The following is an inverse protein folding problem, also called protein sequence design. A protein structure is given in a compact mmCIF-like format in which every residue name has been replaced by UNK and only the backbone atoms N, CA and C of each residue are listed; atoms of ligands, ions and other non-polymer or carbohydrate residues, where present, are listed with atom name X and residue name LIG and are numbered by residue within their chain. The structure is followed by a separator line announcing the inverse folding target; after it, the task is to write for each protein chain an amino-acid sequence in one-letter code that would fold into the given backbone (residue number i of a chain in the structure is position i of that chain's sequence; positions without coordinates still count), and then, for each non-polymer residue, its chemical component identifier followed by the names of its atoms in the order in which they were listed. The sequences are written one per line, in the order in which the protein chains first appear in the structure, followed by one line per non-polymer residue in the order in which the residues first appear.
data_IF_824029898567
#
_entry.id   IF_824029898567
#
_cell.length_a   1.000
_cell.length_b   1.000
_cell.length_c   1.000
_cell.angle_alpha   90.00
_cell.angle_beta   90.00
_cell.angle_gamma   90.00
#
_symmetry.space_group_name_H-M   'P 1'
#
loop_
_entity.id
_entity.type
_entity.pdbx_description
1 polymer ?
#
# COMPACT_ATOMS: atom_id res chain seq x y z
N UNK A 1 -0.88 -6.95 26.40
CA UNK A 1 -0.17 -7.90 25.35
C UNK A 1 -0.22 -9.11 26.35
N UNK A 2 -0.75 -10.33 25.68
CA UNK A 2 -1.27 -11.65 25.56
C UNK A 2 0.53 -12.18 25.59
N UNK A 3 0.59 -13.70 26.75
CA UNK A 3 1.80 -14.33 26.58
C UNK A 3 2.21 -14.76 25.19
N UNK A 4 1.54 -14.68 24.40
CA UNK A 4 1.88 -15.29 23.01
C UNK A 4 2.62 -14.11 22.21
N UNK A 5 2.15 -12.54 22.70
CA UNK A 5 2.76 -11.48 21.83
C UNK A 5 4.11 -10.91 22.64
N UNK A 6 4.04 -11.32 24.17
CA UNK A 6 5.49 -11.55 24.37
C UNK A 6 6.53 -12.32 23.94
N UNK A 7 6.39 -13.61 23.38
CA UNK A 7 6.84 -14.60 22.75
C UNK A 7 7.34 -14.40 21.68
N UNK A 8 6.06 -13.90 20.77
CA UNK A 8 6.13 -13.15 19.63
C UNK A 8 7.81 -12.41 19.52
N UNK A 9 7.01 -10.94 20.56
CA UNK A 9 8.30 -9.95 20.66
C UNK A 9 9.78 -10.25 20.87
N UNK A 10 9.95 -11.14 21.52
CA UNK A 10 10.86 -11.80 22.05
C UNK A 10 11.73 -12.33 20.47
N UNK A 11 11.11 -13.13 20.11
CA UNK A 11 11.79 -14.07 18.56
C UNK A 11 11.97 -13.24 17.81
N UNK A 12 10.89 -11.82 17.71
CA UNK A 12 11.19 -10.29 16.62
C UNK A 12 13.08 -9.96 17.26
N UNK A 13 13.10 -9.47 18.40
CA UNK A 13 14.07 -8.97 19.15
C UNK A 13 15.47 -9.46 18.97
N UNK A 14 15.36 -10.63 19.04
CA UNK A 14 16.58 -11.96 19.02
C UNK A 14 16.85 -11.89 17.31
N UNK A 15 16.00 -11.62 16.06
CA UNK A 15 16.43 -11.71 14.86
C UNK A 15 16.83 -9.93 14.61
N UNK A 16 16.01 -9.39 15.06
CA UNK A 16 17.09 -8.29 14.87
C UNK A 16 18.26 -7.75 15.31
N UNK A 17 18.46 -7.99 16.83
CA UNK A 17 20.15 -8.24 16.88
C UNK A 17 20.98 -8.99 15.96
N UNK A 18 20.37 -10.10 15.16
CA UNK A 18 21.30 -10.93 14.66
C UNK A 18 20.62 -10.95 12.87
N UNK A 19 20.13 -9.96 12.35
CA UNK A 19 19.30 -9.70 11.41
C UNK A 19 20.00 -10.06 10.40
N UNK A 20 20.99 -9.52 9.50
CA UNK A 20 22.28 -10.39 8.79
C UNK A 20 22.79 -11.68 8.57
N UNK A 21 22.84 -12.01 10.01
CA UNK A 21 23.60 -13.55 10.23
C UNK A 21 21.69 -14.44 9.56
N UNK A 22 20.63 -14.03 10.06
CA UNK A 22 19.17 -14.68 10.25
C UNK A 22 18.76 -14.50 9.13
N UNK A 23 19.04 -13.64 8.04
CA UNK A 23 18.66 -13.31 6.26
C UNK A 23 19.42 -14.42 5.76
N UNK A 24 20.72 -14.59 5.61
CA UNK A 24 21.86 -15.26 5.43
C UNK A 24 21.49 -16.63 5.98
N UNK A 25 20.88 -17.48 7.29
CA UNK A 25 20.73 -18.85 7.36
C UNK A 25 19.69 -19.23 7.20
N UNK A 26 18.02 -18.37 6.83
CA UNK A 26 16.81 -18.85 6.58
C UNK A 26 16.49 -17.78 5.86
N UNK A 27 16.51 -17.39 4.45
CA UNK A 27 15.99 -16.45 4.07
C UNK A 27 14.25 -16.75 3.80
N UNK A 28 13.52 -17.35 4.35
CA UNK A 28 12.59 -18.15 4.45
C UNK A 28 11.77 -17.73 5.63
N UNK A 29 13.01 -17.49 6.91
CA UNK A 29 12.13 -17.36 7.74
C UNK A 29 11.22 -15.78 8.08
N UNK A 30 12.30 -14.99 7.89
CA UNK A 30 11.79 -13.56 7.55
C UNK A 30 10.15 -13.80 7.12
N UNK A 31 9.28 -14.40 5.93
CA UNK A 31 8.82 -14.50 5.34
C UNK A 31 7.80 -15.10 6.06
N UNK A 32 8.02 -16.28 6.75
CA UNK A 32 7.21 -16.95 7.36
C UNK A 32 6.22 -16.15 8.70
N UNK A 33 7.44 -15.44 9.25
CA UNK A 33 7.32 -14.70 10.63
C UNK A 33 6.29 -13.32 10.32
N UNK A 34 6.86 -12.65 9.47
CA UNK A 34 5.88 -11.59 8.96
C UNK A 34 4.59 -11.87 8.67
N UNK A 35 4.46 -13.38 7.97
CA UNK A 35 2.87 -13.81 7.79
C UNK A 35 1.98 -14.13 9.54
N UNK A 36 3.01 -14.27 10.07
CA UNK A 36 2.38 -14.47 11.88
C UNK A 36 2.25 -12.62 12.77
N UNK A 37 2.77 -11.58 12.18
CA UNK A 37 2.79 -10.21 13.26
C UNK A 37 4.01 -10.06 13.13
N UNK A 38 4.20 -8.70 12.58
CA UNK A 38 4.74 -7.74 13.32
C UNK A 38 4.81 -7.53 14.65
N UNK A 39 5.31 -7.74 15.56
CA UNK A 39 4.48 -6.89 16.45
C UNK A 39 5.09 -4.95 16.65
N UNK A 40 3.92 -4.13 17.21
CA UNK A 40 3.79 -2.88 17.23
C UNK A 40 5.10 -2.40 17.47
N UNK A 41 5.92 -2.66 18.70
CA UNK A 41 6.96 -1.80 19.15
C UNK A 41 8.30 -2.18 18.32
N UNK A 42 8.70 -3.35 17.39
CA UNK A 42 9.55 -3.32 16.59
C UNK A 42 9.07 -3.32 15.11
N UNK A 43 7.83 -2.90 14.72
CA UNK A 43 7.47 -2.61 13.43
C UNK A 43 8.33 -1.29 12.70
N UNK A 44 8.50 -0.55 13.26
CA UNK A 44 9.30 0.69 12.84
C UNK A 44 10.86 0.24 12.12
N UNK A 45 11.22 -0.54 13.07
CA UNK A 45 12.70 -1.28 12.50
C UNK A 45 12.87 -2.56 11.55
N UNK A 46 11.92 -3.32 11.50
CA UNK A 46 11.36 -4.66 10.76
C UNK A 46 11.35 -3.67 9.09
N UNK A 47 10.52 -2.69 9.20
CA UNK A 47 9.68 -2.33 7.86
C UNK A 47 11.00 -1.60 7.32
N UNK A 48 11.87 -0.55 8.05
CA UNK A 48 13.05 0.31 7.74
C UNK A 48 14.04 -1.02 7.38
N UNK A 49 13.93 -1.35 7.79
CA UNK A 49 14.90 -3.10 7.27
C UNK A 49 14.76 -4.06 5.76
N UNK A 50 13.48 -4.05 6.02
CA UNK A 50 12.68 -4.57 4.44
C UNK A 50 12.85 -3.54 2.99
N UNK A 51 12.57 -2.23 3.21
CA UNK A 51 12.76 -1.22 2.45
C UNK A 51 14.23 -0.79 2.31
N UNK A 52 15.16 -1.70 3.00
CA UNK A 52 16.59 -0.72 2.97
C UNK A 52 16.79 0.80 3.37
N UNK A 53 16.57 1.22 3.85
CA UNK A 53 16.14 2.84 4.12
C UNK A 53 17.19 3.66 5.03
N UNK A 54 17.83 2.38 5.33
CA UNK A 54 19.27 3.57 6.57
C UNK A 54 20.41 3.14 5.20
N UNK A 55 20.23 1.78 4.32
CA UNK A 55 21.17 2.11 2.94
C UNK A 55 20.73 3.28 2.21
N UNK A 56 19.55 3.60 2.13
CA UNK A 56 19.45 4.54 1.15
C UNK A 56 19.36 6.09 1.78
N UNK A 57 19.24 6.28 2.94
CA UNK A 57 19.69 7.28 3.63
C UNK A 57 21.30 7.31 3.92
N UNK A 58 22.46 6.27 3.67
CA UNK A 58 23.47 6.59 3.86
C UNK A 58 24.28 6.77 2.27
N UNK A 59 23.15 6.99 1.34
CA UNK A 59 24.12 7.94 0.15
C UNK A 59 23.65 9.30 -0.17
N UNK A 60 23.60 9.99 1.01
CA UNK A 60 22.96 10.92 0.76
C UNK A 60 23.93 11.75 2.26
N UNK A 61 24.40 13.27 2.29
CA UNK A 61 24.38 13.92 3.27
C UNK A 61 23.94 13.78 4.92
N UNK A 62 24.34 14.15 5.56
CA UNK A 62 23.85 13.89 6.36
C UNK A 62 22.99 14.88 7.56
N UNK A 63 22.08 14.92 7.96
CA UNK A 63 20.70 15.98 7.83
C UNK A 63 19.92 16.25 6.54
N UNK A 64 20.23 15.14 5.62
CA UNK A 64 19.38 16.16 4.05
C UNK A 64 17.96 16.00 4.33
N UNK A 65 16.99 15.39 5.32
CA UNK A 65 15.72 15.64 5.45
C UNK A 65 15.79 16.84 6.24
N UNK A 66 16.45 17.15 6.75
CA UNK A 66 15.93 18.39 8.12
C UNK A 66 16.34 19.58 6.92
N UNK A 67 16.98 19.64 6.12
CA UNK A 67 17.41 20.77 5.30
C UNK A 67 15.79 20.62 3.96
N UNK A 68 16.16 19.86 3.83
CA UNK A 68 14.39 19.31 3.24
C UNK A 68 13.38 19.69 3.59
N UNK A 69 13.34 19.93 4.64
CA UNK A 69 12.24 20.32 5.91
C UNK A 69 12.19 22.32 5.74
N UNK A 70 13.00 22.48 6.04
CA UNK A 70 13.64 23.69 5.63
C UNK A 70 13.48 24.63 4.13
N UNK A 71 13.37 23.94 3.38
CA UNK A 71 13.94 24.23 2.01
C UNK A 71 12.26 24.71 1.62
N UNK A 72 12.58 25.80 1.12
CA UNK A 72 11.03 26.91 0.22
C UNK A 72 11.56 26.66 -1.00
N UNK A 73 10.81 26.36 -2.07
CA UNK A 73 11.08 26.44 -3.22
C UNK A 73 10.09 27.46 -3.92
N UNK A 74 10.34 28.10 -5.14
CA UNK A 74 9.03 28.69 -5.49
C UNK A 74 8.23 28.19 -6.79
N UNK A 75 7.14 29.20 -6.93
CA UNK A 75 6.30 28.48 -8.18
C UNK A 75 5.20 27.01 -8.06
N UNK A 76 6.17 26.05 -8.47
CA UNK A 76 5.56 24.50 -8.44
C UNK A 76 6.21 23.93 -6.87
N UNK A 77 6.99 24.43 -5.94
CA UNK A 77 6.39 23.64 -4.33
C UNK A 77 4.90 24.52 -4.12
N UNK A 78 4.29 25.33 -4.55
CA UNK A 78 3.12 26.27 -4.06
C UNK A 78 1.67 25.10 -4.67
N UNK A 79 1.90 24.42 -5.66
CA UNK A 79 1.22 23.44 -6.08
C UNK A 79 0.74 22.08 -5.24
N UNK A 80 2.34 21.75 -5.21
CA UNK A 80 2.36 20.35 -4.16
C UNK A 80 2.02 20.72 -2.66
N UNK A 81 2.46 21.62 -2.05
CA UNK A 81 1.91 22.49 -1.06
C UNK A 81 0.77 22.50 -0.77
N UNK A 82 -0.01 23.18 -1.92
CA UNK A 82 -1.66 23.12 -1.93
C UNK A 82 -2.76 21.88 -1.49
N UNK A 83 -1.56 20.53 -2.67
CA UNK A 83 -2.08 19.89 -2.81
C UNK A 83 -2.52 18.61 -1.34
N UNK A 84 -1.20 18.43 -0.88
CA UNK A 84 -0.42 17.88 0.40
C UNK A 84 -1.70 18.76 1.88
N UNK A 85 -2.00 20.42 1.60
CA UNK A 85 -2.45 20.85 2.34
C UNK A 85 -4.05 20.43 2.50
N UNK A 86 -4.17 20.17 1.18
CA UNK A 86 -5.56 19.53 0.90
C UNK A 86 -6.42 18.09 1.67
N UNK A 87 -4.99 17.65 1.75
CA UNK A 87 -4.82 16.12 1.86
C UNK A 87 -4.63 15.59 3.17
N UNK A 88 -4.41 16.22 3.93
CA UNK A 88 -4.00 16.41 5.76
C UNK A 88 -5.19 16.12 6.28
N UNK A 89 -6.34 17.08 5.86
CA UNK A 89 -7.41 16.43 7.10
C UNK A 89 -8.39 15.03 6.96
N UNK A 90 -8.26 14.45 5.27
CA UNK A 90 -8.56 13.12 5.12
C UNK A 90 -8.19 12.09 4.81
N UNK A 91 -6.58 12.35 5.59
CA UNK A 91 -5.53 11.16 5.72
C UNK A 91 -5.98 10.36 6.74
N UNK A 92 -6.23 9.34 7.34
CA UNK A 92 -6.56 8.83 8.33
C UNK A 92 -8.04 9.61 9.03
N UNK A 93 -8.32 10.35 9.06
CA UNK A 93 -9.29 11.23 9.78
C UNK A 93 -9.43 10.89 11.53
N UNK A 94 -9.93 9.45 11.25
CA UNK A 94 -10.41 8.38 12.74
C UNK A 94 -9.02 8.35 13.28
N UNK A 95 -7.95 7.99 12.99
CA UNK A 95 -6.95 7.85 13.86
C UNK A 95 -6.14 9.08 14.87
N UNK A 96 -6.18 8.64 16.36
CA UNK A 96 -5.77 9.63 16.90
C UNK A 96 -4.91 10.04 16.67
N UNK A 97 -3.95 10.01 16.22
CA UNK A 97 -2.61 10.70 15.95
C UNK A 97 -2.72 11.79 14.57
N UNK A 98 -3.26 11.75 14.09
CA UNK A 98 -3.72 12.53 12.40
C UNK A 98 -5.05 13.21 12.89
N UNK A 99 -6.07 12.87 13.84
CA UNK A 99 -7.50 13.23 14.02
C UNK A 99 -7.37 14.69 14.51
N UNK A 100 -6.36 15.60 15.05
CA UNK A 100 -5.86 16.81 15.02
C UNK A 100 -5.84 17.92 13.92
N UNK A 101 -6.33 18.86 13.39
CA UNK A 101 -6.53 19.67 12.20
C UNK A 101 -5.17 20.51 12.95
N UNK A 102 -4.37 20.68 12.49
CA UNK A 102 -2.90 21.26 12.64
C UNK A 102 -1.75 20.72 13.57
N UNK A 103 -2.73 19.52 14.32
CA UNK A 103 -1.76 18.63 15.05
C UNK A 103 -0.29 18.09 14.62
N UNK A 104 0.32 17.42 15.96
CA UNK A 104 1.55 16.89 15.89
C UNK A 104 1.52 15.79 14.47
N UNK A 105 0.87 15.13 14.21
CA UNK A 105 0.80 14.07 13.18
C UNK A 105 0.42 14.67 12.09
N UNK A 106 -0.63 15.88 11.47
CA UNK A 106 -0.98 16.32 10.44
C UNK A 106 0.63 17.21 9.91
N UNK A 107 1.48 17.82 10.95
CA UNK A 107 2.77 18.23 10.64
C UNK A 107 3.77 17.54 10.48
N UNK A 108 3.57 16.53 10.80
CA UNK A 108 4.86 15.51 10.61
C UNK A 108 4.76 15.07 9.18
N UNK A 109 3.17 15.17 8.84
CA UNK A 109 2.82 13.79 7.87
C UNK A 109 2.91 15.16 6.56
N UNK A 110 2.87 16.81 7.08
CA UNK A 110 3.42 17.58 6.19
C UNK A 110 4.96 17.38 5.56
N UNK A 111 5.20 17.47 6.97
CA UNK A 111 7.18 17.91 6.85
C UNK A 111 7.58 16.46 6.18
N UNK A 112 6.96 15.26 5.91
CA UNK A 112 7.71 14.01 5.14
C UNK A 112 7.38 14.55 3.82
N UNK A 113 6.18 14.92 3.62
CA UNK A 113 5.25 14.73 1.89
C UNK A 113 6.03 16.07 1.23
N UNK A 114 6.15 17.45 2.16
CA UNK A 114 7.22 18.18 1.63
C UNK A 114 8.38 18.15 1.48
N UNK A 115 9.20 17.36 2.26
CA UNK A 115 10.26 17.00 1.88
C UNK A 115 10.40 15.87 0.66
N UNK A 116 9.91 15.26 0.60
CA UNK A 116 9.48 13.87 -0.32
C UNK A 116 9.55 14.83 -1.45
N UNK A 117 8.54 15.96 -1.78
CA UNK A 117 8.50 16.81 -3.14
C UNK A 117 9.67 17.29 -3.26
N UNK A 118 9.92 17.82 -2.69
CA UNK A 118 11.29 18.68 -2.80
C UNK A 118 12.79 17.45 -3.54
N UNK A 119 12.70 16.66 -2.69
CA UNK A 119 13.53 15.18 -3.02
C UNK A 119 13.43 14.71 -4.28
N UNK A 120 12.18 14.29 -4.97
CA UNK A 120 11.52 14.05 -6.09
C UNK A 120 11.21 14.88 -6.85
N UNK A 121 11.18 16.28 -7.02
CA UNK A 121 10.38 17.18 -7.61
C UNK A 121 9.83 16.94 -9.03
N UNK A 122 10.12 15.80 -9.59
CA UNK A 122 9.68 14.88 -11.33
C UNK A 122 8.58 14.27 -10.31
N UNK A 123 8.10 13.60 -9.80
CA UNK A 123 7.36 13.10 -9.37
C UNK A 123 6.47 13.42 -8.33
N UNK A 124 6.47 14.65 -7.79
CA UNK A 124 5.94 15.71 -6.92
C UNK A 124 5.25 15.01 -5.91
N UNK A 125 4.12 15.43 -5.51
CA UNK A 125 2.93 14.68 -5.17
C UNK A 125 1.67 14.56 -5.49
N UNK A 126 1.40 13.02 -5.27
CA UNK A 126 0.43 12.87 -5.98
C UNK A 126 -0.51 12.21 -4.91
N UNK A 127 -1.98 12.46 -5.35
CA UNK A 127 -3.19 12.25 -4.45
C UNK A 127 -3.16 10.67 -3.36
N UNK A 128 -3.11 10.37 -2.58
CA UNK A 128 -2.63 8.80 -1.95
C UNK A 128 -1.50 8.55 -1.14
N UNK A 129 -0.28 9.22 -1.84
CA UNK A 129 0.58 9.41 -1.18
C UNK A 129 0.57 10.07 0.61
N UNK A 130 -0.47 10.61 0.64
CA UNK A 130 -0.07 10.85 2.54
C UNK A 130 -0.82 9.51 3.34
N UNK A 131 -1.45 8.77 2.15
CA UNK A 131 -1.85 7.55 3.19
C UNK A 131 -0.78 6.78 3.23
N UNK A 132 0.55 6.72 2.21
CA UNK A 132 1.81 5.71 2.58
C UNK A 132 2.50 6.28 3.46
N UNK A 133 3.24 7.76 3.52
CA UNK A 133 3.41 8.43 4.42
C UNK A 133 2.97 8.67 6.04
N UNK A 134 1.66 8.61 5.88
CA UNK A 134 0.83 8.27 7.31
C UNK A 134 0.99 7.15 8.26
N UNK A 135 1.20 5.65 6.50
CA UNK A 135 1.25 4.62 7.61
C UNK A 135 2.57 4.38 7.98
N UNK A 136 3.52 5.09 7.32
CA UNK A 136 4.83 5.00 7.85
C UNK A 136 4.86 5.50 9.14
N UNK A 137 4.62 7.00 9.69
CA UNK A 137 4.62 7.35 10.38
C UNK A 137 3.72 7.00 11.83
N UNK A 138 3.00 6.07 11.24
CA UNK A 138 2.34 5.37 12.66
C UNK A 138 3.60 4.35 13.64
N UNK A 139 4.61 4.29 12.91
CA UNK A 139 5.49 2.66 13.30
C UNK A 139 6.73 3.49 13.50
N UNK A 140 7.21 4.60 12.84
CA UNK A 140 8.16 5.25 12.99
C UNK A 140 8.49 6.63 13.17
N UNK A 141 9.58 7.40 12.84
CA UNK A 141 9.76 9.21 13.47
C UNK A 141 9.38 9.43 11.88
N UNK A 142 9.83 10.85 11.72
CA UNK A 142 9.45 11.62 10.51
C UNK A 142 10.98 11.24 9.32
N UNK A 143 12.01 11.26 9.77
CA UNK A 143 13.13 10.58 9.24
C UNK A 143 13.29 9.24 8.46
N UNK A 144 12.90 8.65 9.43
CA UNK A 144 12.45 7.03 9.34
C UNK A 144 11.90 7.28 8.06
N UNK A 145 10.46 7.59 8.38
CA UNK A 145 9.26 7.39 7.53
C UNK A 145 9.70 7.97 6.09
N UNK A 146 10.70 9.36 5.83
CA UNK A 146 11.28 10.02 4.68
C UNK A 146 11.92 8.73 4.22
N UNK A 147 12.70 8.37 4.26
CA UNK A 147 13.62 7.37 4.05
C UNK A 147 13.05 6.08 3.45
N UNK A 148 12.12 5.83 4.21
CA UNK A 148 11.27 4.63 3.58
C UNK A 148 10.52 5.19 2.64
N UNK A 149 10.09 6.28 2.64
CA UNK A 149 9.02 6.58 1.71
C UNK A 149 9.80 6.72 0.28
N UNK A 150 11.04 7.38 0.75
CA UNK A 150 11.77 7.59 -0.58
C UNK A 150 12.76 6.15 -1.20
N UNK A 151 12.55 4.54 -0.74
CA UNK A 151 13.65 3.96 -0.56
C UNK A 151 11.78 2.82 -1.91
N UNK A 152 10.78 2.98 -0.84
CA UNK A 152 9.71 2.36 -1.27
C UNK A 152 9.30 3.25 -2.94
N UNK A 153 9.51 4.31 -3.14
CA UNK A 153 8.70 4.76 -4.28
C UNK A 153 9.92 4.50 -5.19
N UNK A 154 11.21 4.70 -4.78
CA UNK A 154 11.86 5.27 -6.26
C UNK A 154 13.31 3.74 -6.11
N UNK A 155 13.22 2.78 -5.01
CA UNK A 155 13.80 1.61 -5.32
C UNK A 155 12.91 0.97 -6.04
N UNK A 156 13.78 -0.06 -6.64
CA UNK A 156 13.63 -1.56 -7.36
C UNK A 156 13.36 -2.33 -6.56
N UNK A 157 12.93 -2.45 -5.10
CA UNK A 157 12.96 -3.18 -3.83
C UNK A 157 12.39 -4.74 -3.79
N UNK A 158 11.77 -5.07 -4.92
CA UNK A 158 11.02 -6.16 -5.58
C UNK A 158 11.71 -6.80 -6.91
N UNK A 159 12.72 -7.62 -6.83
CA UNK A 159 13.02 -8.22 -8.98
C UNK A 159 12.01 -8.10 -9.61
N UNK A 160 10.65 -8.73 -9.11
CA UNK A 160 9.34 -8.62 -10.27
C UNK A 160 8.61 -8.25 -10.22
N UNK A 161 8.45 -7.08 -9.32
CA UNK A 161 8.06 -5.29 -9.50
C UNK A 161 8.39 -4.31 -9.92
N UNK A 162 8.03 -3.20 -10.43
CA UNK A 162 8.34 -1.96 -10.82
C UNK A 162 8.62 -1.11 -9.64
N UNK A 163 9.48 0.13 -9.67
CA UNK A 163 9.21 0.77 -8.58
C UNK A 163 7.99 1.29 -8.81
N UNK A 164 7.28 1.96 -7.45
CA UNK A 164 6.15 1.98 -6.62
C UNK A 164 5.71 3.77 -7.23
N UNK A 165 6.60 4.71 -7.46
CA UNK A 165 6.47 5.55 -8.28
C UNK A 165 5.61 5.53 -9.43
N UNK A 166 6.03 4.73 -10.29
CA UNK A 166 4.87 4.27 -11.33
C UNK A 166 3.50 3.99 -11.31
N UNK A 167 3.12 4.05 -10.25
CA UNK A 167 1.65 4.01 -9.86
C UNK A 167 1.13 5.42 -9.53
N UNK A 168 2.20 6.64 -9.63
CA UNK A 168 1.84 8.04 -9.21
C UNK A 168 2.18 8.29 -10.85
N UNK A 169 3.19 8.49 -11.73
CA UNK A 169 3.59 8.57 -12.85
C UNK A 169 2.19 9.29 -13.38
N UNK A 170 2.69 9.92 -14.41
CA UNK A 170 1.95 10.90 -15.13
C UNK A 170 0.59 9.84 -16.02
N UNK A 171 -0.23 9.86 -16.14
CA UNK A 171 -0.99 8.81 -16.61
C UNK A 171 -1.57 7.35 -15.87
N UNK A 172 -1.02 7.64 -14.93
CA UNK A 172 -1.07 6.79 -13.94
C UNK A 172 -0.75 4.73 -14.75
N UNK A 173 0.27 4.55 -15.56
CA UNK A 173 0.60 3.18 -16.11
C UNK A 173 0.42 1.98 -15.36
N UNK A 174 1.24 1.83 -13.98
CA UNK A 174 1.35 1.07 -13.43
C UNK A 174 0.07 0.51 -12.79
N UNK A 175 -1.02 1.56 -12.12
CA UNK A 175 -2.09 1.66 -11.56
C UNK A 175 -2.88 0.88 -12.69
N UNK A 176 -3.36 1.48 -14.27
CA UNK A 176 -4.16 0.57 -15.29
C UNK A 176 -3.84 -0.77 -15.32
N UNK A 177 -2.36 -0.82 -15.19
CA UNK A 177 -1.94 -2.39 -15.49
C UNK A 177 -2.53 -3.03 -13.73
N UNK A 178 -2.36 -2.08 -12.47
CA UNK A 178 -2.92 -3.36 -11.88
C UNK A 178 -3.93 -3.41 -11.54
N UNK A 179 -5.25 -2.67 -12.32
CA UNK A 179 -6.20 -2.64 -12.04
C UNK A 179 -6.81 -3.37 -13.50
N UNK A 180 -5.87 -3.76 -14.64
CA UNK A 180 -6.24 -4.83 -15.86
C UNK A 180 -6.35 -6.01 -15.10
N UNK A 181 -4.72 -6.39 -14.41
CA UNK A 181 -4.71 -7.97 -13.75
C UNK A 181 -5.86 -7.74 -12.55
N UNK A 182 -6.31 -7.39 -11.82
CA UNK A 182 -7.69 -7.32 -10.92
C UNK A 182 -8.45 -7.86 -11.74
N UNK A 183 -8.90 -7.55 -12.87
CA UNK A 183 -9.85 -7.98 -13.76
C UNK A 183 -9.66 -9.10 -14.56
N UNK A 184 -8.39 -10.00 -14.71
CA UNK A 184 -8.10 -10.77 -14.90
C UNK A 184 -8.22 -11.62 -14.10
N UNK A 185 -7.61 -11.37 -13.20
CA UNK A 185 -7.42 -12.41 -11.57
C UNK A 185 -9.43 -12.60 -11.35
N UNK A 186 -10.18 -11.59 -10.94
CA UNK A 186 -11.39 -12.09 -10.84
C UNK A 186 -12.07 -13.02 -11.73
N UNK A 187 -11.62 -13.35 -13.23
CA UNK A 187 -12.33 -13.85 -13.99
C UNK A 187 -12.02 -15.19 -13.59
N UNK A 188 -10.52 -15.39 -13.03
CA UNK A 188 -9.85 -16.96 -12.74
C UNK A 188 -10.52 -16.88 -11.31
N UNK A 189 -10.26 -16.07 -9.90
CA UNK A 189 -10.98 -16.31 -8.99
C UNK A 189 -12.54 -16.14 -8.80
N UNK A 190 -13.36 -15.84 -9.55
CA UNK A 190 -15.18 -15.27 -9.25
C UNK A 190 -15.20 -15.68 -10.47
N UNK A 191 -15.34 -16.10 -11.14
CA UNK A 191 -16.23 -16.78 -12.75
C UNK A 191 -17.43 -15.67 -13.11
N UNK A 192 -18.48 -16.07 -11.73
CA UNK A 192 -19.42 -15.46 -11.98
C UNK A 192 -19.57 -13.79 -11.46
N UNK A 193 -18.66 -13.77 -10.29
CA UNK A 193 -18.46 -12.47 -9.61
C UNK A 193 -18.21 -11.05 -11.10
N UNK A 194 -17.01 -11.88 -11.88
CA UNK A 194 -16.21 -10.76 -13.08
C UNK A 194 -17.82 -11.22 -13.61
N UNK A 195 -18.32 -11.86 -14.46
CA UNK A 195 -19.78 -11.72 -15.35
C UNK A 195 -20.60 -10.83 -15.14
N UNK A 196 -21.22 -10.89 -13.78
CA UNK A 196 -21.70 -9.62 -12.86
C UNK A 196 -21.52 -8.40 -13.00
N UNK A 197 -20.07 -8.09 -12.75
CA UNK A 197 -19.51 -6.93 -12.79
C UNK A 197 -19.24 -6.43 -14.21
N UNK A 198 -18.84 -6.94 -15.04
CA UNK A 198 -19.19 -6.87 -16.27
C UNK A 198 -20.42 -6.36 -16.83
N UNK A 199 -21.80 -6.87 -16.50
CA UNK A 199 -22.87 -7.31 -16.48
C UNK A 199 -23.59 -5.24 -16.33
N UNK A 200 -22.89 -5.14 -15.35
CA UNK A 200 -23.24 -4.15 -14.39
C UNK A 200 -22.06 -3.11 -15.15
N UNK A 201 -21.33 -3.23 -16.17
CA UNK A 201 -20.32 -1.81 -16.06
C UNK A 201 -19.02 -1.67 -15.42
N UNK A 202 -19.05 -2.33 -14.48
CA UNK A 202 -18.25 -2.06 -13.11
C UNK A 202 -16.26 -2.32 -13.80
N UNK A 203 -15.97 -2.11 -13.57
CA UNK A 203 -14.71 -1.83 -13.57
C UNK A 203 -13.71 -1.05 -12.83
N UNK A 204 -12.74 -2.22 -12.52
CA UNK A 204 -11.59 -1.73 -11.20
C UNK A 204 -11.08 -0.29 -10.89
N UNK A 205 -11.11 0.07 -12.38
CA UNK A 205 -10.70 1.69 -12.53
C UNK A 205 -11.46 2.45 -11.73
N UNK A 206 -12.88 2.09 -11.60
CA UNK A 206 -13.56 2.86 -10.68
C UNK A 206 -13.77 2.56 -9.25
N UNK A 207 -13.02 1.45 -8.74
CA UNK A 207 -12.90 1.43 -7.75
C UNK A 207 -11.23 1.10 -6.41
N UNK A 208 -10.57 0.44 -7.95
CA UNK A 208 -9.33 -0.38 -6.84
C UNK A 208 -8.63 0.88 -6.49
N UNK A 209 -8.38 2.03 -7.37
CA UNK A 209 -7.33 2.90 -7.18
C UNK A 209 -6.72 3.48 -5.54
N UNK A 210 -7.07 3.37 -4.88
CA UNK A 210 -6.95 3.67 -3.44
C UNK A 210 -6.34 2.31 -2.93
N UNK A 211 -6.87 1.33 -3.39
CA UNK A 211 -6.69 -0.15 -2.73
C UNK A 211 -4.79 -0.39 -3.49
N UNK A 212 -4.90 0.35 -4.39
CA UNK A 212 -3.12 0.36 -5.28
C UNK A 212 -1.96 1.28 -4.84
N UNK A 213 -2.78 2.15 -4.67
CA UNK A 213 -2.09 3.59 -4.42
C UNK A 213 -1.83 3.52 -2.65
N UNK A 214 -2.51 2.92 -2.15
CA UNK A 214 -1.92 3.34 -0.42
C UNK A 214 -1.86 1.96 -0.16
N UNK A 215 -1.62 1.01 -0.40
CA UNK A 215 -1.47 -0.90 -0.40
C UNK A 215 -2.72 -1.07 0.68
N UNK A 216 -3.69 -0.50 0.43
CA UNK A 216 -5.13 -0.79 1.42
C UNK A 216 -4.76 -0.40 2.77
N UNK A 217 -4.53 0.93 2.72
CA UNK A 217 -4.43 1.44 4.05
C UNK A 217 -5.50 2.24 3.99
N UNK A 218 -6.00 3.21 2.81
CA UNK A 218 -7.27 3.82 2.89
C UNK A 218 -8.44 2.91 3.30
N UNK A 219 -9.13 3.44 4.25
CA UNK A 219 -10.12 2.63 4.86
C UNK A 219 -9.79 1.57 5.84
N UNK A 220 -9.35 0.94 5.85
CA UNK A 220 -8.67 -0.25 6.45
C UNK A 220 -8.23 0.22 8.14
N UNK A 221 -8.65 -0.42 9.40
CA UNK A 221 -8.27 -0.19 10.65
C UNK A 221 -6.16 -0.16 10.43
N UNK A 222 -5.66 0.53 11.68
CA UNK A 222 -4.47 0.58 11.51
C UNK A 222 -3.40 -0.78 11.73
N UNK A 223 -4.37 -1.55 12.59
CA UNK A 223 -4.16 -2.53 12.62
C UNK A 223 -4.01 -3.63 11.35
N UNK A 224 -5.40 -3.74 10.39
CA UNK A 224 -5.47 -4.47 9.36
C UNK A 224 -4.57 -4.15 8.22
N UNK A 225 -4.15 -2.60 7.93
CA UNK A 225 -3.34 -2.34 7.03
C UNK A 225 -2.12 -2.15 7.52
N UNK A 226 -1.74 -2.47 8.89
CA UNK A 226 -0.29 -2.72 8.91
C UNK A 226 0.08 -4.50 9.01
N UNK A 227 -0.73 -5.26 8.99
CA UNK A 227 -0.82 -6.77 8.53
C UNK A 227 -0.91 -6.61 6.83
N UNK A 228 -1.58 -5.89 6.15
CA UNK A 228 -1.22 -5.96 5.04
C UNK A 228 0.50 -5.71 4.78
N UNK A 229 1.08 -4.23 5.01
CA UNK A 229 2.07 -3.80 5.02
C UNK A 229 3.23 -4.81 5.18
N UNK A 230 2.77 -5.41 6.32
CA UNK A 230 4.01 -6.17 7.30
C UNK A 230 4.76 -7.38 6.08
N UNK A 231 3.56 -8.01 4.86
CA UNK A 231 3.14 -9.07 4.32
C UNK A 231 3.72 -8.22 2.35
N UNK A 232 3.49 -6.88 2.32
CA UNK A 232 3.78 -6.24 1.24
C UNK A 232 5.21 -5.68 1.06
N UNK A 233 5.88 -5.44 2.77
CA UNK A 233 7.15 -4.68 2.82
C UNK A 233 8.05 -6.15 2.29
N UNK A 234 7.83 -7.34 2.12
CA UNK A 234 8.50 -8.73 2.26
C UNK A 234 8.68 -9.42 0.89
N UNK A 235 6.98 -9.32 0.79
CA UNK A 235 6.73 -9.87 -0.99
C UNK A 235 6.45 -9.63 -2.04
N UNK A 236 6.66 -8.29 -1.93
CA UNK A 236 6.03 -7.13 -2.52
C UNK A 236 4.54 -6.75 -2.84
N UNK A 237 4.73 -5.24 -3.01
CA UNK A 237 3.12 -4.28 -2.78
C UNK A 237 1.89 -4.94 -3.60
N UNK A 238 2.51 -5.01 -4.73
CA UNK A 238 1.85 -4.97 -6.61
C UNK A 238 1.17 -6.58 -5.80
N UNK A 239 1.71 -7.66 -5.80
CA UNK A 239 1.43 -8.77 -5.60
C UNK A 239 0.32 -9.07 -3.90
N UNK A 240 1.07 -8.39 -3.28
CA UNK A 240 0.51 -8.66 -2.24
C UNK A 240 -1.27 -7.75 -1.90
N UNK A 241 -1.03 -6.99 -2.39
CA UNK A 241 -2.34 -6.13 -2.67
C UNK A 241 -3.31 -6.54 -4.13
N UNK A 242 -3.06 -7.41 -4.78
CA UNK A 242 -3.91 -8.38 -5.57
C UNK A 242 -4.30 -9.34 -4.69
N UNK A 243 -3.68 -9.87 -3.62
CA UNK A 243 -4.56 -11.03 -2.59
C UNK A 243 -5.14 -10.49 -1.70
N UNK A 244 -5.05 -9.40 -1.79
CA UNK A 244 -5.89 -8.60 -0.52
C UNK A 244 -7.41 -8.27 -1.37
N UNK A 245 -7.17 -7.93 -2.61
CA UNK A 245 -8.19 -7.17 -3.25
C UNK A 245 -9.43 -8.69 -3.70
N UNK A 246 -8.47 -9.62 -4.02
CA UNK A 246 -9.48 -11.32 -4.32
C UNK A 246 -9.78 -11.48 -3.37
N UNK A 247 -8.97 -11.41 -1.90
CA UNK A 247 -9.73 -11.63 -0.92
C UNK A 247 -10.83 -11.23 -0.15
N UNK A 248 -11.25 -10.09 -0.16
CA UNK A 248 -11.95 -9.11 -0.10
C UNK A 248 -13.46 -9.12 -0.67
N UNK A 249 -13.33 -9.57 -2.33
CA UNK A 249 -13.98 -9.40 -3.26
C UNK A 249 -14.45 -10.96 -3.02
N UNK A 250 -14.20 -12.03 -2.84
CA UNK A 250 -14.49 -13.38 -2.32
C UNK A 250 -15.28 -13.46 -1.56
N UNK A 251 -15.08 -12.63 -0.07
CA UNK A 251 -15.41 -13.01 1.34
C UNK A 251 -16.70 -11.74 1.07
N UNK A 252 -17.29 -11.25 0.06
CA UNK A 252 -18.18 -10.65 -0.18
C UNK A 252 -19.00 -10.63 -1.26
N UNK A 253 -18.64 -12.04 -1.93
CA UNK A 253 -19.21 -12.17 -3.56
C UNK A 253 -20.83 -12.53 -3.58
N UNK A 254 -21.05 -13.57 -2.67
CA UNK A 254 -22.98 -13.26 -2.67
C UNK A 254 -23.82 -12.40 -1.98
N UNK A 255 -22.59 -11.31 -1.62
CA UNK A 255 -23.93 -10.15 -1.63
C UNK A 255 -23.27 -8.91 -3.04
N UNK A 256 -22.63 -9.16 -3.04
CA UNK A 256 -22.01 -8.07 -4.48
C UNK A 256 -22.96 -8.59 -5.69
N UNK A 257 -23.19 -10.32 -5.84
CA UNK A 257 -23.89 -10.79 -6.96
C UNK A 257 -25.26 -10.31 -6.93
N UNK A 258 -25.78 -9.45 -5.74
CA UNK A 258 -27.45 -9.15 -5.76
C UNK A 258 -27.31 -7.61 -5.90
N UNK A 259 -26.03 -7.24 -5.89
CA UNK A 259 -25.97 -5.23 -6.07
C UNK A 259 -26.49 -4.99 -7.83
N UNK A 260 -27.15 -4.03 -7.82
CA UNK A 260 -27.09 -3.32 -9.25
C UNK A 260 -25.89 -2.44 -9.02
N UNK A 261 -25.24 -1.66 -10.47
CA UNK A 261 -24.33 -1.02 -10.11
C UNK A 261 -24.35 0.34 -9.28
N UNK A 262 -25.26 1.25 -9.08
CA UNK A 262 -25.41 2.42 -8.21
C UNK A 262 -24.96 1.91 -6.74
N UNK A 263 -25.27 0.65 -6.46
CA UNK A 263 -24.86 0.05 -4.78
C UNK A 263 -23.92 -1.05 -4.94
N UNK A 264 -23.58 -1.31 -5.87
CA UNK A 264 -22.50 -2.13 -6.10
C UNK A 264 -20.79 -1.13 -5.84
N UNK A 265 -20.96 -0.07 -6.90
CA UNK A 265 -19.91 0.91 -6.49
C UNK A 265 -19.30 1.17 -5.11
N UNK A 266 -20.14 1.93 -4.34
CA UNK A 266 -20.08 2.01 -3.03
C UNK A 266 -19.92 1.21 -1.99
N UNK A 267 -20.36 0.33 -2.58
CA UNK A 267 -19.98 -1.84 -1.46
C UNK A 267 -19.06 -1.61 -1.50
N UNK A 268 -18.54 -2.04 -3.59
CA UNK A 268 -16.94 -2.51 -3.70
C UNK A 268 -15.67 -1.25 -2.90
N UNK A 269 -16.21 0.05 -2.76
CA UNK A 269 -15.47 0.86 -2.31
C UNK A 269 -15.07 0.95 -1.04
N UNK A 270 -16.11 0.55 -0.31
CA UNK A 270 -16.20 0.06 0.96
C UNK A 270 -15.59 -0.78 2.05
N UNK A 271 -14.88 -2.00 1.17
CA UNK A 271 -14.83 -3.12 1.78
C UNK A 271 -13.15 -3.41 2.72
N UNK A 272 -12.89 -2.32 2.64
CA UNK A 272 -11.60 -2.10 3.08
C UNK A 272 -11.88 -1.74 4.80
N UNK A 273 -12.50 -0.97 4.83
CA UNK A 273 -13.62 -0.03 6.17
C UNK A 273 -14.09 -1.42 7.23
N UNK A 274 -14.50 -2.39 6.13
CA UNK A 274 -15.35 -3.74 6.67
C UNK A 274 -14.52 -4.88 6.56
N UNK A 275 -13.43 -4.96 6.84
CA UNK A 275 -12.70 -6.32 6.74
C UNK A 275 -12.78 -7.27 8.26
N UNK A 276 -12.95 -6.08 9.51
CA UNK A 276 -12.82 -6.68 10.50
C UNK A 276 -14.63 -6.98 11.24
N UNK A 277 -15.49 -5.84 10.44
CA UNK A 277 -16.67 -5.76 11.56
C UNK A 277 -17.59 -6.45 10.31
N UNK A 278 -16.85 -7.27 9.22
CA UNK A 278 -18.12 -8.14 8.44
C UNK A 278 -17.46 -8.89 7.41
N UNK A 279 -16.37 -8.71 6.75
CA UNK A 279 -15.50 -9.65 6.14
C UNK A 279 -15.15 -10.85 6.64
N UNK A 280 -14.45 -10.75 7.66
CA UNK A 280 -13.97 -11.40 8.07
C UNK A 280 -14.02 -11.38 9.85
N UNK A 281 -14.00 -12.80 10.46
CA UNK A 281 -14.28 -12.92 12.24
C UNK A 281 -12.90 -12.06 13.04
N UNK A 282 -12.10 -11.97 12.05
CA UNK A 282 -10.46 -11.48 12.67
C UNK A 282 -9.42 -11.74 11.93
N UNK A 283 -8.82 -10.51 12.26
CA UNK A 283 -7.60 -10.19 11.35
C UNK A 283 -6.62 -11.68 10.88
N UNK A 284 -6.75 -12.99 11.93
CA UNK A 284 -6.15 -13.66 11.31
C UNK A 284 -7.13 -14.76 10.42
N UNK A 285 -8.40 -14.68 10.50
CA UNK A 285 -9.23 -15.10 9.23
C UNK A 285 -8.92 -14.57 7.63
N UNK A 286 -8.71 -12.76 8.17
CA UNK A 286 -8.52 -12.52 7.07
C UNK A 286 -6.99 -12.19 6.18
N UNK A 287 -5.99 -12.94 7.47
CA UNK A 287 -4.64 -12.82 6.95
C UNK A 287 -4.58 -14.34 5.85
N UNK A 288 -5.59 -15.27 6.58
CA UNK A 288 -5.66 -16.45 5.89
C UNK A 288 -6.46 -16.54 4.74
N UNK A 289 -6.82 -15.96 4.00
CA UNK A 289 -8.01 -15.36 3.08
C UNK A 289 -7.13 -14.96 1.92
N UNK A 290 -6.01 -14.11 2.66
CA UNK A 290 -4.99 -13.09 1.62
C UNK A 290 -4.05 -14.16 0.99
N UNK A 291 -3.68 -14.93 2.27
CA UNK A 291 -2.58 -16.21 2.37
C UNK A 291 -3.45 -17.07 0.94
N UNK A 292 -4.77 -17.74 1.29
CA UNK A 292 -5.42 -18.70 0.26
C UNK A 292 -5.67 -17.97 -1.57
N UNK A 293 -5.60 -16.79 -1.32
CA UNK A 293 -5.69 -15.79 -2.56
C UNK A 293 -4.47 -16.14 -3.18
N UNK A 294 -3.23 -16.66 -2.89
CA UNK A 294 -2.21 -17.31 -3.54
C UNK A 294 -2.15 -18.47 -4.54
N UNK A 295 -3.09 -18.81 -4.01
CA UNK A 295 -3.47 -20.37 -5.45
C UNK A 295 -3.73 -19.44 -6.74
N UNK A 296 -4.36 -18.55 -6.56
CA UNK A 296 -4.90 -18.02 -8.03
C UNK A 296 -3.77 -16.69 -8.05
N UNK A 297 -3.47 -16.00 -7.12
CA UNK A 297 -2.11 -14.72 -7.62
C UNK A 297 -0.63 -15.62 -7.08
N UNK A 298 -0.45 -15.75 -8.60
CA UNK A 298 1.02 -16.04 -8.80
C UNK A 298 1.75 -15.14 -9.67
N UNK A 299 3.11 -15.53 -9.74
CA UNK A 299 4.09 -14.78 -10.44
C UNK A 299 3.69 -14.95 -11.89
N UNK A 300 3.35 -16.19 -12.14
CA UNK A 300 3.57 -16.83 -13.28
C UNK A 300 2.13 -16.29 -14.10
N UNK A 301 0.61 -16.24 -13.03
CA UNK A 301 -0.36 -15.53 -13.15
C UNK A 301 -0.48 -14.07 -13.58
N UNK A 302 0.24 -13.57 -12.89
CA UNK A 302 0.89 -12.12 -13.15
C UNK A 302 1.38 -11.51 -14.25
N UNK A 303 2.51 -12.42 -14.95
CA UNK A 303 3.65 -12.46 -15.98
C UNK A 303 3.02 -12.91 -17.27
N UNK A 304 1.45 -13.98 -16.98
CA UNK A 304 1.14 -13.80 -18.24
C UNK A 304 0.21 -13.23 -18.74
N UNK A 305 -0.68 -12.20 -17.81
CA UNK A 305 -1.66 -11.13 -17.72
C UNK A 305 -0.94 -10.12 -18.01
N UNK A 306 0.43 -10.05 -18.06
CA UNK A 306 1.37 -8.59 -18.24
C UNK A 306 1.46 -8.29 -19.80
N UNK A 307 1.99 -9.60 -20.19
CA UNK A 307 2.12 -10.06 -21.84
C UNK A 307 1.01 -9.81 -22.88
N UNK A 308 -0.40 -10.22 -22.00
CA UNK A 308 -2.18 -9.81 -22.54
C UNK A 308 -1.79 -8.07 -22.30
N UNK A 309 -1.42 -7.22 -21.39
CA UNK A 309 -1.21 -5.89 -21.37
C UNK A 309 -0.61 -5.47 -22.34
N UNK A 310 0.54 -5.71 -22.64
CA UNK A 310 1.15 -4.86 -23.34
C UNK A 310 0.71 -4.83 -24.85
N UNK A 311 -0.10 -6.22 -25.25
CA UNK A 311 -0.71 -6.20 -26.31
C UNK A 311 -1.93 -5.48 -26.46
N UNK A 312 -2.72 -5.16 -25.69
CA UNK A 312 -3.71 -4.14 -25.53
C UNK A 312 -3.19 -2.89 -25.30
N UNK A 313 -2.60 -2.68 -24.25
CA UNK A 313 -2.28 -0.99 -24.08
C UNK A 313 -1.82 -0.42 -25.28
N UNK A 314 -0.67 -1.12 -26.50
CA UNK A 314 -0.41 -0.69 -27.67
C UNK A 314 -1.53 -0.12 -28.90
N UNK A 315 -2.80 -0.79 -28.41
CA UNK A 315 -3.98 -0.59 -29.36
C UNK A 315 -4.86 0.60 -28.57
N UNK A 316 -4.90 0.89 -27.28
CA UNK A 316 -5.47 2.34 -26.68
C UNK A 316 -4.86 3.03 -26.00
N UNK A 317 -4.85 4.01 -26.70
CA UNK A 317 -3.99 5.20 -25.95
C UNK A 317 -5.24 5.89 -25.43
N UNK A 318 -5.95 5.81 -24.55
CA UNK A 318 -7.02 6.47 -24.06
C UNK A 318 -7.08 6.78 -22.37
N UNK A 319 -6.42 8.60 -22.23
CA UNK A 319 -6.29 8.66 -20.55
C UNK A 319 -7.72 8.15 -19.58
N UNK A 320 -7.27 7.66 -18.55
CA UNK A 320 -7.70 7.72 -17.16
C UNK A 320 -8.11 9.38 -16.87
N UNK A 321 -9.50 9.42 -16.63
CA UNK A 321 -9.88 10.86 -15.56
C UNK A 321 -9.79 9.98 -14.31
N UNK A 322 -8.85 10.98 -13.81
CA UNK A 322 -8.43 10.76 -12.11
C UNK A 322 -10.19 11.50 -11.44
N UNK A 323 -10.73 10.62 -10.40
CA UNK A 323 -12.12 11.23 -10.28
C UNK A 323 -11.55 12.22 -9.57
N UNK A 324 -12.00 13.49 -9.26
CA UNK A 324 -11.93 14.46 -8.43
C UNK A 324 -13.70 14.02 -7.78
N UNK A 325 -13.18 13.87 -6.26
CA UNK A 325 -14.21 13.86 -5.14
C UNK A 325 -14.47 15.15 -4.89
#
# INVERSE_FOLDING_TARGET
MSADDKSRLAKWRRMLAAWSSFVASDPCAVRRRVWRGVPSPVRGNVWTLLLSASAVSELYPPNTFARLCLFDSAADANRNVDEIVRDLPRTFPKVAYFARRNGPGQRALFNVLKAFTSFDAKLGYVQGMGFIAGTLLLHMSEESAFWSLVSMLNACTHAHEPPMSQLFAEGMPLLRRRCFELDRLLAIAAPRLKSHFASEGLHPTMFASHWYTTIHSCGASPEAAARVWDVALAEGPGMTSHRVAIAMLLADADELLLLPFDALVPRVRSLPEVIESRLFPSLDAFMHAVAKAAEVVTHQALDRIADEWVESDRSSAAPLAIPRQ
#
